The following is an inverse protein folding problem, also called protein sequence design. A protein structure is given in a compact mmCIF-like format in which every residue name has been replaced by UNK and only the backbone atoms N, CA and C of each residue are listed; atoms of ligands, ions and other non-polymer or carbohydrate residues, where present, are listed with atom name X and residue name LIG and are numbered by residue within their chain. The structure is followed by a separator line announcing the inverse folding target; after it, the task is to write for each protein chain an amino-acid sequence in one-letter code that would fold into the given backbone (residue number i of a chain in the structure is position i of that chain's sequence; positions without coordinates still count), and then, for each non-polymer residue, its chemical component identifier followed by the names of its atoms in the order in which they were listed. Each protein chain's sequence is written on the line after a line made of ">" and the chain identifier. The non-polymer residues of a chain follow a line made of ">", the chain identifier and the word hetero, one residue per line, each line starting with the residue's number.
data_IF_440147312827
#
_entry.id   IF_440147312827
#
_cell.length_a   1.000
_cell.length_b   1.000
_cell.length_c   1.000
_cell.angle_alpha   90.00
_cell.angle_beta   90.00
_cell.angle_gamma   90.00
#
_symmetry.space_group_name_H-M   'P 1'
#
loop_
_entity.id
_entity.type
_entity.pdbx_description
1 polymer ?
#
# COMPACT_ATOMS: atom_id res chain seq x y z
N UNK A 1 -8.93 -5.93 -0.54
CA UNK A 1 -8.01 -5.94 -0.89
C UNK A 1 -6.96 -4.38 -0.96
N UNK A 2 -6.14 -4.04 0.14
CA UNK A 2 -5.60 -2.56 0.61
C UNK A 2 -4.56 -2.68 1.37
N UNK A 3 -3.39 -2.51 0.78
CA UNK A 3 -1.99 -2.62 1.64
C UNK A 3 -2.16 -1.11 2.41
N UNK A 4 -2.30 -1.96 3.79
CA UNK A 4 -1.54 -0.82 4.90
C UNK A 4 -0.24 -0.71 5.94
N UNK A 5 -0.75 0.04 6.62
CA UNK A 5 0.73 -0.33 7.79
C UNK A 5 -0.21 -0.52 8.71
N UNK A 6 0.53 -1.93 9.20
CA UNK A 6 0.46 -2.39 10.39
C UNK A 6 1.11 -2.17 11.53
N UNK A 7 0.75 -1.74 12.99
CA UNK A 7 1.95 -1.11 13.84
C UNK A 7 1.23 -2.48 15.08
N UNK A 8 2.63 -2.21 15.73
CA UNK A 8 2.92 -3.29 16.87
C UNK A 8 2.18 -2.40 18.47
N UNK A 9 1.55 -2.66 19.11
CA UNK A 9 1.11 -1.62 19.91
C UNK A 9 0.66 -2.33 21.28
N UNK A 10 1.69 -2.63 22.60
CA UNK A 10 0.78 -3.11 23.64
C UNK A 10 0.56 -5.19 23.38
N UNK A 11 1.34 -5.83 22.83
CA UNK A 11 1.26 -6.75 21.91
C UNK A 11 -0.05 -7.13 20.72
N UNK A 12 -0.78 -6.40 20.32
CA UNK A 12 -1.87 -6.00 19.64
C UNK A 12 -1.27 -5.72 18.09
N UNK A 13 -1.81 -5.79 17.31
CA UNK A 13 -1.94 -5.42 15.93
C UNK A 13 -2.91 -4.30 15.51
N UNK A 14 -2.21 -3.27 15.28
CA UNK A 14 -3.38 -1.95 14.71
C UNK A 14 -2.82 -1.14 13.39
N UNK A 15 -4.15 -1.18 12.52
CA UNK A 15 -4.17 -0.70 11.09
C UNK A 15 -4.83 0.94 11.49
N UNK A 16 -3.93 1.85 11.01
CA UNK A 16 -4.72 3.37 10.97
C UNK A 16 -5.50 3.28 9.52
N UNK A 17 -6.93 3.14 9.58
CA UNK A 17 -7.42 3.36 8.10
C UNK A 17 -8.41 5.17 8.09
N UNK A 18 -7.72 5.79 6.62
CA UNK A 18 -7.88 7.25 6.10
C UNK A 18 -9.32 7.46 5.72
N UNK A 19 -10.00 8.52 6.64
CA UNK A 19 -11.04 8.96 5.52
C UNK A 19 -11.16 8.82 4.36
N UNK A 20 -12.34 8.80 4.01
CA UNK A 20 -12.31 8.51 2.41
C UNK A 20 -12.00 7.85 1.91
N UNK A 21 -11.99 6.54 2.23
CA UNK A 21 -11.07 4.94 1.53
C UNK A 21 -12.30 4.29 2.07
N UNK A 22 -12.73 3.46 0.91
CA UNK A 22 -13.70 2.57 1.37
C UNK A 22 -13.10 1.10 2.36
N UNK A 23 -12.17 1.23 2.49
CA UNK A 23 -11.63 0.17 3.47
C UNK A 23 -11.91 1.05 4.86
N UNK A 24 -11.57 2.37 5.25
CA UNK A 24 -12.05 2.70 6.47
C UNK A 24 -13.89 2.71 6.72
N UNK A 25 -14.76 2.82 5.66
CA UNK A 25 -16.12 2.58 5.84
C UNK A 25 -16.44 1.31 6.19
N UNK A 26 -15.38 0.45 5.51
CA UNK A 26 -15.98 -1.33 5.77
C UNK A 26 -15.19 -1.72 7.08
N UNK A 27 -14.25 -1.05 7.65
CA UNK A 27 -13.73 -1.13 9.00
C UNK A 27 -14.98 -0.95 10.29
N UNK A 28 -15.88 -0.29 9.95
CA UNK A 28 -16.79 -0.26 10.78
C UNK A 28 -17.52 -1.46 11.00
N UNK A 29 -17.58 -2.06 10.16
CA UNK A 29 -18.32 -3.56 10.06
C UNK A 29 -17.31 -5.06 9.89
N UNK A 30 -16.23 -4.90 9.29
CA UNK A 30 -15.73 -6.10 9.27
C UNK A 30 -15.14 -6.55 11.04
N UNK A 31 -15.15 -7.89 11.11
CA UNK A 31 -14.62 -8.57 12.59
C UNK A 31 -13.28 -9.40 12.24
N UNK A 32 -12.97 -9.77 11.00
CA UNK A 32 -12.07 -11.00 10.27
C UNK A 32 -11.10 -9.77 9.77
N UNK A 33 -9.81 -10.22 9.20
CA UNK A 33 -9.05 -10.02 8.50
C UNK A 33 -7.57 -10.98 8.22
N UNK A 34 -7.58 -11.39 7.21
CA UNK A 34 -6.11 -12.06 6.93
C UNK A 34 -4.93 -10.79 6.51
N UNK A 35 -4.32 -10.36 7.34
CA UNK A 35 -2.77 -9.37 7.15
C UNK A 35 -2.11 -10.49 6.70
N UNK A 36 -1.30 -10.16 5.55
CA UNK A 36 -0.34 -10.77 4.63
C UNK A 36 0.64 -9.39 4.51
N UNK A 37 2.38 -9.85 5.16
CA UNK A 37 3.13 -9.79 4.70
C UNK A 37 4.14 -10.25 3.95
N UNK A 38 4.13 -9.68 1.97
CA UNK A 38 4.44 -10.60 1.36
C UNK A 38 5.94 -10.08 0.81
N UNK A 39 6.40 -11.28 0.60
CA UNK A 39 8.14 -11.21 0.40
C UNK A 39 8.78 -10.57 -0.74
N UNK A 40 7.57 -10.13 -1.96
CA UNK A 40 7.96 -9.96 -3.57
C UNK A 40 7.19 -7.98 -3.00
N UNK A 41 6.93 -6.71 -3.94
CA UNK A 41 6.36 -5.91 -4.36
C UNK A 41 5.26 -6.49 -4.96
N UNK A 42 5.56 -7.32 -5.73
CA UNK A 42 4.28 -7.13 -6.70
C UNK A 42 2.74 -7.48 -6.19
N UNK A 43 2.54 -7.96 -4.97
CA UNK A 43 0.57 -7.96 -4.65
C UNK A 43 0.66 -6.57 -4.45
N UNK A 44 1.50 -5.62 -3.90
CA UNK A 44 1.41 -4.19 -3.53
C UNK A 44 0.41 -3.51 -4.62
N UNK A 45 1.43 -3.69 -5.61
CA UNK A 45 1.08 -3.10 -7.08
C UNK A 45 -0.15 -3.68 -7.40
N UNK A 46 -0.18 -4.75 -7.69
CA UNK A 46 -1.85 -5.70 -8.20
C UNK A 46 -2.85 -4.95 -7.46
N UNK A 47 -2.96 -5.15 -6.09
CA UNK A 47 -4.10 -4.35 -5.36
C UNK A 47 -4.29 -2.98 -5.29
N UNK A 48 -3.26 -1.96 -5.84
CA UNK A 48 -3.05 -0.63 -6.26
C UNK A 48 -3.26 -0.20 -7.90
N UNK A 49 -2.96 -1.20 -8.43
CA UNK A 49 -3.22 -0.74 -10.03
C UNK A 49 -3.95 -1.55 -10.83
N UNK A 50 -3.75 -3.12 -10.24
CA UNK A 50 -4.23 -3.99 -10.85
C UNK A 50 -5.21 -4.89 -10.94
N UNK A 51 -5.24 -6.31 -11.15
CA UNK A 51 -6.42 -7.09 -10.73
C UNK A 51 -6.09 -7.76 -9.04
N UNK A 52 -7.26 -7.98 -8.32
CA UNK A 52 -6.91 -8.24 -6.92
C UNK A 52 -6.27 -9.36 -7.12
N UNK A 53 -5.02 -9.58 -6.28
CA UNK A 53 -4.18 -10.85 -6.13
C UNK A 53 -5.11 -11.89 -6.37
N UNK A 54 -4.71 -13.23 -6.41
CA UNK A 54 -5.03 -14.36 -6.09
C UNK A 54 -5.17 -14.73 -4.76
N UNK A 55 -6.58 -15.54 -4.48
CA UNK A 55 -6.85 -15.73 -2.95
C UNK A 55 -6.61 -17.41 -2.49
N UNK A 56 -6.54 -17.53 -1.10
CA UNK A 56 -6.44 -18.61 -0.82
C UNK A 56 -7.44 -19.01 0.19
N UNK A 57 -8.02 -20.01 0.58
CA UNK A 57 -8.72 -19.94 1.74
C UNK A 57 -8.00 -19.69 3.21
N UNK A 58 -8.53 -19.26 4.22
CA UNK A 58 -7.76 -18.88 5.34
C UNK A 58 -8.17 -20.64 6.06
N UNK A 59 -7.37 -20.69 7.19
CA UNK A 59 -7.56 -21.79 8.17
C UNK A 59 -8.46 -21.71 9.40
N UNK A 60 -8.94 -20.56 9.59
CA UNK A 60 -9.30 -20.21 10.73
C UNK A 60 -10.22 -19.42 10.93
N UNK A 61 -10.69 -18.67 9.80
CA UNK A 61 -11.75 -17.56 9.26
C UNK A 61 -12.57 -17.39 8.39
N UNK A 62 -13.28 -16.85 8.04
CA UNK A 62 -13.91 -16.48 7.11
C UNK A 62 -13.28 -15.56 5.51
N UNK A 63 -12.29 -14.65 5.99
CA UNK A 63 -11.60 -14.18 5.35
C UNK A 63 -11.26 -14.33 4.78
N UNK A 64 -10.72 -14.88 3.09
CA UNK A 64 -9.53 -15.43 2.64
C UNK A 64 -8.26 -14.69 2.77
N UNK A 65 -6.81 -15.23 2.71
CA UNK A 65 -6.22 -14.44 2.25
C UNK A 65 -5.49 -14.42 1.12
N UNK A 66 -4.50 -13.63 0.57
CA UNK A 66 -3.79 -13.63 -0.22
C UNK A 66 -2.67 -14.44 -0.77
N UNK A 67 -2.73 -15.27 -2.17
CA UNK A 67 -2.36 -16.42 -2.50
C UNK A 67 -0.38 -15.92 -2.90
N UNK A 68 0.01 -15.58 -1.72
CA UNK A 68 1.19 -15.22 -2.22
C UNK A 68 2.80 -15.50 -1.50
N UNK A 69 3.52 -15.70 -1.47
CA UNK A 69 4.77 -16.22 -0.89
C UNK A 69 5.04 -15.61 0.48
N UNK A 70 4.92 -15.44 2.04
CA UNK A 70 5.46 -14.66 2.85
C UNK A 70 4.25 -14.78 3.95
N UNK A 71 4.69 -14.18 4.81
CA UNK A 71 3.71 -14.34 6.46
C UNK A 71 2.41 -13.95 6.63
N UNK A 72 1.22 -14.94 6.65
CA UNK A 72 -0.04 -14.64 6.74
C UNK A 72 -0.74 -14.63 8.47
N UNK A 73 -1.19 -13.58 8.60
CA UNK A 73 -1.59 -13.59 10.38
C UNK A 73 -3.32 -13.40 9.81
N UNK A 74 -3.76 -14.15 10.41
CA UNK A 74 -5.35 -14.51 10.67
C UNK A 74 -5.92 -13.78 11.39
N UNK A 75 -6.10 -12.38 11.81
CA UNK A 75 -6.42 -11.92 13.13
C UNK A 75 -8.10 -11.58 13.03
N UNK A 76 -8.57 -11.49 13.93
CA UNK A 76 -9.90 -10.77 14.54
C UNK A 76 -9.67 -9.22 15.03
N UNK A 77 -10.93 -8.46 14.92
CA UNK A 77 -10.83 -7.07 15.10
C UNK A 77 -11.19 -7.09 16.90
N UNK A 78 -10.59 -6.66 17.94
CA UNK A 78 -10.96 -6.66 18.81
C UNK A 78 -11.40 -5.30 19.75
N UNK A 79 -11.05 -4.22 18.83
CA UNK A 79 -11.59 -2.90 19.27
C UNK A 79 -10.95 -1.69 17.88
N UNK A 80 -12.16 -1.01 18.27
CA UNK A 80 -12.11 0.26 17.02
C UNK A 80 -11.90 1.30 18.03
N UNK A 81 -11.44 2.83 17.46
CA UNK A 81 -11.36 3.97 17.79
C UNK A 81 -11.30 4.96 16.93
N UNK A 82 -12.36 5.73 16.60
CA UNK A 82 -12.04 6.91 15.92
C UNK A 82 -11.35 8.19 16.76
N UNK A 83 -10.92 9.13 15.11
CA UNK A 83 -9.44 9.64 16.18
C UNK A 83 -9.93 10.87 15.13
N UNK A 84 -9.72 11.97 15.20
CA UNK A 84 -10.11 13.20 14.47
C UNK A 84 -8.79 13.82 13.59
N UNK A 85 -8.67 14.17 12.46
CA UNK A 85 -9.92 14.31 11.87
C UNK A 85 -10.61 13.22 10.97
N UNK A 86 -11.36 12.56 11.23
CA UNK A 86 -11.82 11.24 11.01
C UNK A 86 -11.38 9.90 10.21
N UNK A 87 -10.11 9.76 10.96
CA UNK A 87 -9.23 8.19 11.02
C UNK A 87 -10.27 7.22 11.98
N UNK A 88 -9.98 6.03 11.26
CA UNK A 88 -10.58 4.73 12.61
C UNK A 88 -8.57 3.93 12.93
N UNK A 89 -8.86 3.90 14.25
CA UNK A 89 -7.84 2.50 14.25
C UNK A 89 -8.67 1.35 14.66
N UNK A 90 -8.18 0.50 13.89
CA UNK A 90 -8.46 -1.09 14.30
C UNK A 90 -7.51 -1.68 14.55
N UNK A 91 -8.28 -2.45 15.93
CA UNK A 91 -7.19 -3.27 17.13
C UNK A 91 -7.22 -5.09 16.51
N UNK A 92 -6.61 -5.85 16.23
CA UNK A 92 -6.28 -7.20 15.64
C UNK A 92 -6.15 -7.79 16.92
N UNK A 93 -6.60 -8.98 17.08
CA UNK A 93 -5.87 -9.67 17.84
C UNK A 93 -5.64 -11.27 16.77
N UNK A 94 -4.02 -11.78 16.56
CA UNK A 94 -4.00 -12.90 15.91
C UNK A 94 -4.36 -14.07 16.64
N UNK A 95 -5.06 -14.62 15.57
CA UNK A 95 -5.96 -16.08 15.69
C UNK A 95 -4.76 -17.27 15.30
N UNK A 96 -4.26 -16.94 13.94
CA UNK A 96 -3.14 -17.88 13.14
C UNK A 96 -2.50 -17.51 12.68
N UNK A 97 -0.89 -17.97 13.04
CA UNK A 97 0.11 -17.43 11.90
C UNK A 97 0.78 -18.65 10.91
N UNK A 98 0.79 -18.46 9.82
CA UNK A 98 0.78 -19.05 8.31
C UNK A 98 2.31 -18.58 7.78
N UNK A 99 2.92 -19.42 7.80
CA UNK A 99 4.04 -18.86 6.64
C UNK A 99 4.28 -19.85 5.11
N UNK A 100 3.88 -19.54 4.07
CA UNK A 100 3.83 -19.84 2.86
C UNK A 100 5.25 -19.68 2.37
N UNK A 101 5.75 -20.76 1.87
CA UNK A 101 7.31 -20.68 1.56
C UNK A 101 8.10 -19.70 2.14
N UNK A 102 8.91 -19.50 1.29
CA UNK A 102 10.20 -18.79 2.05
C UNK A 102 9.95 -17.47 2.78
N UNK A 103 9.95 -17.36 4.23
CA UNK A 103 9.86 -16.15 4.23
C UNK A 103 10.78 -15.14 4.67
N UNK A 104 11.60 -15.51 4.27
CA UNK A 104 13.09 -14.97 4.57
C UNK A 104 13.81 -14.84 3.11
N UNK A 105 13.69 -13.25 2.66
CA UNK A 105 14.32 -13.14 1.15
C UNK A 105 16.08 -12.38 1.59
N UNK A 106 16.39 -12.21 0.82
CA UNK A 106 17.77 -11.68 0.61
C UNK A 106 17.19 -10.02 0.60
N UNK A 107 17.61 -9.02 1.09
CA UNK A 107 17.08 -7.59 1.30
C UNK A 107 17.09 -6.97 -0.56
N UNK A 108 16.19 -6.68 -0.86
CA UNK A 108 16.06 -5.81 -1.76
C UNK A 108 15.90 -4.47 -1.91
N UNK A 109 16.54 -3.16 -2.39
CA UNK A 109 16.74 -1.62 -2.02
C UNK A 109 15.30 -1.85 -3.20
N UNK A 110 14.63 -2.33 -4.47
CA UNK A 110 13.69 -2.17 -5.01
C UNK A 110 12.59 -2.94 -4.31
N UNK A 111 12.27 -3.19 -3.41
CA UNK A 111 11.39 -3.56 -2.65
C UNK A 111 11.07 -2.52 -1.69
N UNK A 112 12.07 -1.72 -0.80
CA UNK A 112 11.32 -0.48 -0.01
C UNK A 112 11.14 0.59 -1.14
N UNK A 113 11.99 0.72 -2.50
CA UNK A 113 11.63 1.73 -3.36
C UNK A 113 10.15 1.62 -3.73
N UNK A 114 9.91 0.00 -3.85
CA UNK A 114 8.38 0.12 -4.92
C UNK A 114 7.28 0.45 -3.72
N UNK A 115 7.68 0.31 -2.21
CA UNK A 115 6.69 0.48 -1.39
C UNK A 115 6.67 2.13 -1.37
N UNK A 116 7.66 3.39 -1.22
CA UNK A 116 7.85 4.75 -1.44
C UNK A 116 7.26 5.11 -2.98
N UNK A 117 7.57 4.65 -3.92
CA UNK A 117 6.45 4.83 -4.77
C UNK A 117 5.21 4.84 -4.60
N UNK A 118 4.32 3.97 -4.04
CA UNK A 118 2.94 2.80 -3.86
C UNK A 118 2.27 4.47 -2.77
N UNK A 119 3.07 4.33 -2.02
CA UNK A 119 2.79 5.69 -0.91
C UNK A 119 2.77 6.97 -1.72
N UNK A 120 3.66 7.20 -1.72
CA UNK A 120 3.80 8.77 -2.93
C UNK A 120 2.40 8.55 -4.34
N UNK A 121 2.36 7.23 -4.58
CA UNK A 121 1.09 7.51 -5.79
C UNK A 121 -0.46 7.66 -4.78
N UNK A 122 -0.12 6.81 -3.87
CA UNK A 122 -1.97 7.03 -3.67
C UNK A 122 -2.20 7.88 -2.65
N UNK A 123 -1.02 8.64 -2.37
CA UNK A 123 -1.63 10.51 -1.53
C UNK A 123 -1.55 11.27 -2.60
N UNK A 124 -1.18 10.76 -3.64
CA UNK A 124 -1.41 12.08 -5.00
C UNK A 124 -2.89 11.91 -5.35
N UNK A 125 -3.02 10.38 -5.77
CA UNK A 125 -4.59 10.04 -5.82
C UNK A 125 -5.37 10.82 -4.99
N UNK A 126 -5.17 10.43 -3.84
CA UNK A 126 -6.22 11.35 -2.47
C UNK A 126 -6.19 12.85 -2.81
N UNK A 127 -5.54 13.39 -2.92
CA UNK A 127 -4.96 14.89 -3.05
C UNK A 127 -5.87 15.58 -4.46
N UNK A 128 -5.29 14.38 -6.08
CA UNK A 128 -6.13 15.26 -6.69
C UNK A 128 -7.86 14.66 -6.68
N UNK A 129 -8.49 14.72 -5.88
CA UNK A 129 -9.75 14.31 -5.46
C UNK A 129 -9.86 15.27 -4.18
N UNK A 130 -8.93 15.59 -3.69
CA UNK A 130 -9.57 16.54 -2.49
C UNK A 130 -9.16 17.68 -2.42
N UNK A 131 -9.32 18.67 -1.39
CA UNK A 131 -8.63 19.81 -1.02
C UNK A 131 -6.85 19.65 -1.23
N UNK A 132 -5.78 19.83 -2.36
CA UNK A 132 -4.79 19.32 -2.28
C UNK A 132 -3.94 20.46 -0.98
N UNK A 133 -2.78 19.27 -0.40
CA UNK A 133 -2.05 20.39 0.40
C UNK A 133 -1.43 21.47 -0.76
N UNK A 134 -0.21 21.87 0.35
CA UNK A 134 0.67 22.61 -0.46
C UNK A 134 1.28 22.39 -1.62
N UNK A 135 1.69 23.15 -2.91
CA UNK A 135 2.15 22.84 -4.27
C UNK A 135 3.14 22.53 -3.90
N UNK A 136 4.33 22.95 -2.68
CA UNK A 136 5.54 22.38 -2.25
C UNK A 136 5.20 20.72 -1.68
N UNK A 137 4.45 20.47 -1.39
CA UNK A 137 4.39 18.72 -0.71
C UNK A 137 3.95 18.23 -1.99
N UNK A 138 3.53 18.70 -2.66
CA UNK A 138 2.50 17.72 -4.04
C UNK A 138 4.07 17.68 -4.51
N UNK A 139 5.13 18.94 -5.20
CA UNK A 139 6.72 18.61 -5.88
C UNK A 139 7.03 17.17 -5.13
N UNK A 140 7.32 17.69 -3.74
CA UNK A 140 8.25 16.73 -3.15
C UNK A 140 7.83 14.96 -3.14
N UNK A 141 6.38 14.63 -3.10
CA UNK A 141 5.74 13.30 -3.49
C UNK A 141 6.05 12.92 -5.01
N UNK A 142 6.00 13.85 -5.91
CA UNK A 142 6.31 13.40 -7.34
C UNK A 142 8.09 13.26 -7.17
N UNK A 143 8.31 14.19 -7.15
CA UNK A 143 10.36 13.68 -6.90
C UNK A 143 10.35 12.16 -6.18
N UNK A 144 9.32 11.82 -5.04
CA UNK A 144 9.57 10.56 -4.48
C UNK A 144 9.48 9.50 -5.35
N UNK A 145 8.55 9.97 -6.23
CA UNK A 145 8.07 8.84 -6.95
C UNK A 145 8.83 8.52 -7.90
N UNK A 146 9.56 9.57 -8.47
CA UNK A 146 10.66 9.59 -9.86
C UNK A 146 11.85 8.81 -9.35
N UNK A 147 12.38 9.45 -7.99
CA UNK A 147 13.38 8.88 -7.52
C UNK A 147 13.44 7.01 -6.56
N UNK A 148 12.29 6.91 -6.52
CA UNK A 148 12.04 5.36 -6.13
C UNK A 148 11.79 5.06 -7.22
N UNK A 149 11.00 5.32 -8.22
CA UNK A 149 11.50 4.73 -9.78
C UNK A 149 12.93 4.00 -10.21
N UNK A 150 13.57 5.45 -10.22
CA UNK A 150 14.91 5.05 -10.75
C UNK A 150 15.59 4.38 -9.93
N UNK A 151 15.29 4.04 -8.65
CA UNK A 151 16.12 2.84 -7.40
C UNK A 151 15.60 1.49 -8.55
N UNK A 152 14.15 1.66 -8.50
CA UNK A 152 13.73 0.42 -8.66
C UNK A 152 14.34 -0.41 -9.91
N UNK A 153 14.39 0.51 -11.12
CA UNK A 153 15.11 0.25 -12.28
C UNK A 153 16.60 -0.42 -12.11
N UNK A 154 17.36 0.15 -11.50
CA UNK A 154 18.43 0.40 -11.13
C UNK A 154 18.65 -0.45 -10.50
N UNK A 155 17.49 -1.53 -9.36
CA UNK A 155 18.32 -2.30 -8.24
C UNK A 155 17.76 -3.62 -8.44
N UNK A 156 16.90 -3.89 -9.57
CA UNK A 156 16.49 -5.49 -10.44
C UNK A 156 16.53 -5.31 -11.24
N UNK A 157 16.37 -6.95 -12.03
CA UNK A 157 16.91 -6.97 -13.27
C UNK A 157 15.00 -7.49 -13.51
N UNK A 158 13.86 -7.34 -12.87
CA UNK A 158 12.44 -7.97 -12.73
C UNK A 158 11.58 -7.03 -13.93
N UNK A 159 11.71 -7.11 -15.16
CA UNK A 159 11.01 -6.91 -15.92
C UNK A 159 9.25 -6.61 -16.24
N UNK A 160 8.71 -7.19 -15.40
CA UNK A 160 7.28 -7.27 -14.80
C UNK A 160 7.10 -6.05 -13.73
N UNK A 161 8.30 -6.03 -12.54
CA UNK A 161 8.42 -4.84 -11.62
C UNK A 161 8.65 -3.75 -12.54
N UNK A 162 9.46 -3.48 -13.41
CA UNK A 162 10.16 -2.44 -14.24
C UNK A 162 8.64 -1.78 -15.16
N UNK A 163 7.51 -2.93 -15.29
CA UNK A 163 6.06 -2.38 -15.84
C UNK A 163 5.42 -2.09 -14.70
N UNK A 164 5.61 -2.82 -13.97
CA UNK A 164 4.56 -2.13 -12.96
C UNK A 164 4.64 -0.53 -12.10
N UNK A 165 6.34 -0.33 -11.95
CA UNK A 165 6.86 0.96 -11.16
C UNK A 165 6.16 1.87 -12.46
N UNK A 166 6.46 1.74 -13.51
CA UNK A 166 5.97 2.52 -15.06
C UNK A 166 5.26 2.47 -14.89
N UNK A 167 3.85 2.31 -14.56
CA UNK A 167 2.51 2.15 -14.80
C UNK A 167 2.09 3.31 -13.38
N UNK A 168 3.18 2.78 -12.25
CA UNK A 168 2.72 3.60 -10.78
C UNK A 168 3.12 5.17 -11.37
N UNK A 169 4.47 4.99 -11.49
CA UNK A 169 4.98 6.32 -12.06
C UNK A 169 4.14 7.40 -12.74
N UNK A 170 3.72 6.87 -14.12
CA UNK A 170 2.90 7.42 -14.92
C UNK A 170 1.90 8.43 -14.54
N UNK A 171 0.85 7.25 -13.45
CA UNK A 171 -0.18 7.63 -12.99
C UNK A 171 0.33 8.52 -12.00
N UNK A 172 1.15 8.33 -11.10
CA UNK A 172 1.42 9.30 -10.07
C UNK A 172 1.83 10.87 -10.42
N UNK A 173 2.69 11.17 -11.96
CA UNK A 173 3.05 12.47 -12.98
C UNK A 173 1.21 12.94 -13.04
N UNK A 174 0.38 12.01 -13.61
CA UNK A 174 -0.75 12.03 -13.76
C UNK A 174 -2.08 12.94 -12.54
N UNK A 175 -1.85 12.25 -11.46
CA UNK A 175 -1.87 13.05 -10.14
C UNK A 175 -1.74 13.81 -9.93
N UNK A 176 -0.80 14.10 -9.87
CA UNK A 176 0.42 15.19 -9.43
C UNK A 176 -0.13 16.99 -10.73
N UNK A 177 -0.51 16.66 -11.68
CA UNK A 177 -0.89 17.39 -12.70
C UNK A 177 -2.11 17.81 -12.09
N UNK A 178 -3.18 16.74 -11.82
CA UNK A 178 -4.71 17.03 -11.84
C UNK A 178 -4.28 17.94 -10.27
N UNK A 179 -3.93 18.41 -9.24
CA UNK A 179 -3.75 19.30 -8.21
C UNK A 179 -3.28 20.72 -8.79
N UNK A 180 -3.09 20.94 -9.73
CA UNK A 180 -2.64 22.36 -10.37
C UNK A 180 -1.81 22.64 -10.03
N UNK A 181 -0.63 22.06 -9.29
CA UNK A 181 0.42 22.45 -8.85
C UNK A 181 1.81 22.32 -9.87
N UNK A 182 1.69 21.50 -10.81
CA UNK A 182 2.67 21.41 -11.45
C UNK A 182 2.52 21.49 -13.07
N UNK A 183 2.99 22.33 -13.61
CA UNK A 183 3.23 22.89 -15.27
C UNK A 183 3.77 21.44 -16.13
N UNK A 184 2.88 21.43 -17.46
CA UNK A 184 3.68 20.31 -17.77
C UNK A 184 5.22 20.09 -17.89
N UNK A 185 5.82 21.41 -18.16
CA UNK A 185 7.09 21.94 -18.52
C UNK A 185 8.25 21.51 -17.41
N UNK A 186 7.46 21.12 -16.12
CA UNK A 186 8.39 20.67 -14.74
C UNK A 186 8.44 18.76 -14.47
N UNK A 187 8.05 18.12 -15.45
CA UNK A 187 7.89 17.12 -15.63
C UNK A 187 8.84 16.31 -17.37
N UNK A 188 10.37 16.80 -17.21
CA UNK A 188 11.11 16.16 -18.85
C UNK A 188 10.21 14.66 -18.19
N UNK A 189 10.11 14.22 -19.92
CA UNK A 189 9.51 12.83 -20.05
C UNK A 189 11.30 12.14 -20.10
N UNK A 190 11.07 11.07 -19.06
CA UNK A 190 12.11 9.96 -18.79
C UNK A 190 12.60 9.43 -20.16
#
# INVERSE_FOLDING_TARGET
>A
MTPLGIYISDDRLAARLYPGTQLREEGETFYEACISFPVTPHPFYEAILGPPPPLQPSKSLHVPCIAYPGIHVEAVVTARHRVEPGFLIVYFDPVHVRIDGEAVHAYSRSYGCSIELLIALTRLRYWARTRPPSCHTVRKLLHVALDAYNCIVHATWSSKLHSHAAKALREAVVRAYETGCIAPSEVEEP
#
